data_IF_260731702120
#
_entry.id   IF_260731702120
#
_cell.length_a   1.000
_cell.length_b   1.000
_cell.length_c   1.000
_cell.angle_alpha   90.00
_cell.angle_beta   90.00
_cell.angle_gamma   90.00
#
_symmetry.space_group_name_H-M   'P 1'
#
loop_
_entity.id
_entity.type
_entity.pdbx_description
1 polymer ?
#
# COMPACT_ATOMS: atom_id res chain seq x y z
N UNK A 1 22.12 12.01 11.85
CA UNK A 1 20.81 11.38 11.66
C UNK A 1 20.16 11.79 9.98
N UNK A 2 19.61 10.86 9.13
CA UNK A 2 18.51 11.05 8.20
C UNK A 2 17.60 12.36 8.51
N UNK A 3 17.76 13.24 7.43
CA UNK A 3 16.70 14.53 7.56
C UNK A 3 15.46 14.23 8.33
N UNK A 4 15.00 13.26 8.00
CA UNK A 4 13.97 12.64 7.93
C UNK A 4 13.78 11.87 9.27
N UNK A 5 14.72 11.49 10.37
CA UNK A 5 14.82 10.18 10.63
C UNK A 5 13.59 10.21 12.80
N UNK A 6 12.81 9.68 12.59
CA UNK A 6 12.19 10.22 13.81
C UNK A 6 12.26 8.57 14.80
N UNK A 7 12.60 9.03 16.27
CA UNK A 7 13.21 7.49 16.92
C UNK A 7 11.71 7.51 17.96
N UNK A 8 11.07 8.48 18.23
CA UNK A 8 10.21 8.49 19.08
C UNK A 8 8.37 8.46 18.51
N UNK A 9 7.43 7.82 19.31
CA UNK A 9 6.48 8.11 19.03
C UNK A 9 5.79 9.36 18.64
N UNK A 10 6.31 10.10 19.73
CA UNK A 10 5.67 11.56 19.91
C UNK A 10 6.93 12.40 18.98
N UNK A 11 7.59 12.36 18.59
CA UNK A 11 8.49 13.21 17.36
C UNK A 11 7.58 12.44 15.90
N UNK A 12 7.37 11.76 15.96
CA UNK A 12 6.80 10.96 14.62
C UNK A 12 5.26 11.68 14.35
N UNK A 13 4.37 11.80 15.53
CA UNK A 13 3.21 12.66 15.98
C UNK A 13 3.37 13.96 15.68
N UNK A 14 4.32 14.70 16.52
CA UNK A 14 5.05 16.00 15.74
C UNK A 14 5.15 16.61 14.66
N UNK A 15 6.15 15.58 13.74
CA UNK A 15 6.35 15.51 12.07
C UNK A 15 4.70 15.60 11.31
N UNK A 16 4.27 14.40 11.59
CA UNK A 16 3.00 14.83 10.93
C UNK A 16 2.43 15.67 10.96
N UNK A 17 1.82 16.89 12.09
CA UNK A 17 1.65 17.62 12.06
C UNK A 17 2.00 18.84 11.20
N UNK A 18 2.96 18.78 10.41
CA UNK A 18 3.59 19.68 8.73
C UNK A 18 1.95 19.43 7.44
N UNK A 19 1.56 17.95 7.48
CA UNK A 19 1.00 17.21 7.21
C UNK A 19 -0.64 17.14 6.93
N UNK A 20 -1.07 17.94 8.87
CA UNK A 20 -2.60 18.08 8.80
C UNK A 20 -3.69 18.53 8.35
N UNK A 21 -3.46 19.62 7.05
CA UNK A 21 -4.25 20.22 5.86
C UNK A 21 -4.65 19.27 4.94
N UNK A 22 -3.81 18.09 4.43
CA UNK A 22 -4.23 17.22 3.75
C UNK A 22 -4.74 15.84 4.32
N UNK A 23 -4.88 15.83 6.36
CA UNK A 23 -5.51 14.47 6.44
C UNK A 23 -7.40 15.22 6.64
N UNK A 24 -7.67 17.25 6.73
CA UNK A 24 -8.86 17.40 6.25
C UNK A 24 -9.11 17.01 5.29
N UNK A 25 -8.59 17.18 4.19
CA UNK A 25 -9.28 16.57 2.56
C UNK A 25 -9.02 15.21 2.38
N UNK A 26 -9.20 13.99 3.23
CA UNK A 26 -9.18 12.74 2.66
C UNK A 26 -7.97 12.41 1.58
N UNK A 27 -7.60 12.92 1.60
CA UNK A 27 -5.55 13.45 0.84
C UNK A 27 -4.99 12.47 1.26
N UNK A 28 -5.10 11.90 2.28
CA UNK A 28 -3.63 11.73 3.31
C UNK A 28 -3.65 10.19 3.62
N UNK A 29 -2.50 9.30 2.67
CA UNK A 29 -1.95 7.83 2.82
C UNK A 29 -0.51 7.63 3.23
N UNK A 30 -0.63 6.77 3.95
CA UNK A 30 0.38 6.24 4.95
C UNK A 30 1.20 4.61 4.39
N UNK A 31 2.10 4.60 4.48
CA UNK A 31 2.19 3.05 4.41
C UNK A 31 3.69 2.93 5.37
N UNK A 32 3.63 1.95 6.61
CA UNK A 32 4.80 1.45 6.97
C UNK A 32 5.72 0.62 5.96
N UNK A 33 7.35 0.88 6.18
CA UNK A 33 7.63 -0.78 5.09
C UNK A 33 9.17 -1.13 5.74
N UNK A 34 9.30 -2.30 6.11
CA UNK A 34 10.72 -2.53 7.08
C UNK A 34 11.75 -2.18 5.81
N UNK A 35 13.39 -2.27 6.25
CA UNK A 35 14.32 -1.66 5.74
C UNK A 35 14.31 -3.11 4.73
N UNK A 36 14.09 -4.48 4.90
CA UNK A 36 14.15 -5.38 4.14
C UNK A 36 14.04 -5.74 3.09
N UNK A 37 12.58 -4.24 2.71
CA UNK A 37 11.98 -4.17 1.35
C UNK A 37 12.46 -2.72 0.83
N UNK A 38 13.77 -3.33 -0.31
CA UNK A 38 14.39 -1.91 -0.88
C UNK A 38 13.35 -1.43 -1.83
N UNK A 39 12.60 -2.15 -2.61
CA UNK A 39 11.11 -1.81 -3.65
C UNK A 39 9.64 -2.04 -3.07
N UNK A 40 9.04 -0.74 -3.33
CA UNK A 40 7.63 -0.48 -3.31
C UNK A 40 6.98 -1.68 -4.52
N UNK A 41 7.82 -2.98 -4.56
CA UNK A 41 7.11 -3.78 -5.74
C UNK A 41 5.65 -4.62 -4.57
N UNK A 42 4.39 -4.17 -5.79
CA UNK A 42 3.68 -5.28 -5.44
C UNK A 42 3.92 -6.87 -5.48
N UNK A 43 2.88 -7.86 -4.64
CA UNK A 43 3.80 -9.04 -4.70
C UNK A 43 3.37 -9.90 -5.76
N UNK A 44 2.74 -9.59 -6.75
CA UNK A 44 2.48 -10.10 -8.47
C UNK A 44 3.95 -9.69 -8.98
N UNK A 45 4.50 -8.62 -8.90
CA UNK A 45 5.86 -7.97 -9.90
C UNK A 45 7.25 -8.31 -8.58
N UNK A 46 6.87 -9.35 -7.83
CA UNK A 46 8.42 -9.72 -6.98
C UNK A 46 8.50 -10.99 -7.44
N UNK A 47 8.14 -11.21 -8.16
CA UNK A 47 8.50 -12.81 -9.67
C UNK A 47 8.03 -12.57 -10.94
N UNK A 48 8.46 -12.90 -11.62
CA UNK A 48 8.35 -12.80 -13.12
C UNK A 48 7.27 -13.88 -13.59
N UNK A 49 7.45 -14.73 -12.89
CA UNK A 49 6.21 -15.91 -13.00
C UNK A 49 4.93 -15.21 -12.96
N UNK A 50 4.71 -14.81 -11.45
CA UNK A 50 3.48 -13.85 -11.34
C UNK A 50 2.87 -12.80 -12.11
N UNK A 51 4.10 -12.19 -12.51
CA UNK A 51 3.84 -11.30 -13.64
C UNK A 51 2.99 -11.66 -14.45
N UNK A 52 3.55 -13.03 -15.35
CA UNK A 52 3.45 -13.07 -16.37
C UNK A 52 2.41 -13.92 -16.37
N UNK A 53 1.89 -14.60 -15.37
CA UNK A 53 0.88 -15.19 -15.02
C UNK A 53 -0.81 -14.54 -15.03
N UNK A 54 -0.73 -13.40 -14.17
CA UNK A 54 -1.47 -12.38 -13.20
C UNK A 54 -2.95 -12.60 -14.12
N UNK A 55 -2.97 -13.02 -15.74
CA UNK A 55 -4.44 -12.80 -16.14
C UNK A 55 -4.95 -14.02 -16.10
N UNK A 56 -4.17 -15.38 -15.75
CA UNK A 56 -4.46 -16.62 -15.59
C UNK A 56 -5.07 -17.00 -14.19
N UNK A 57 -3.85 -16.33 -13.14
CA UNK A 57 -4.49 -16.29 -11.51
C UNK A 57 -5.94 -15.14 -11.27
N UNK A 58 -5.74 -14.11 -11.82
CA UNK A 58 -7.43 -13.28 -11.79
C UNK A 58 -8.23 -14.25 -12.18
N UNK A 59 -8.13 -14.64 -13.58
CA UNK A 59 -9.21 -15.48 -14.03
C UNK A 59 -9.64 -16.69 -13.31
N UNK A 60 -8.79 -17.45 -12.29
CA UNK A 60 -9.23 -18.19 -11.89
C UNK A 60 -9.32 -18.12 -10.39
N UNK A 61 -9.48 -17.45 -9.56
CA UNK A 61 -9.47 -16.48 -8.12
C UNK A 61 -11.04 -15.54 -8.40
N UNK A 62 -11.00 -15.02 -9.64
CA UNK A 62 -12.38 -14.07 -9.80
C UNK A 62 -13.90 -14.66 -9.70
N UNK A 63 -14.43 -13.53 -8.78
CA UNK A 63 -16.10 -13.88 -8.57
C UNK A 63 -16.39 -13.00 -9.43
N UNK A 64 -17.45 -13.45 -10.12
CA UNK A 64 -18.45 -12.67 -11.37
C UNK A 64 -19.59 -11.23 -10.48
N UNK A 65 -19.64 -11.51 -9.21
CA UNK A 65 -20.50 -11.05 -8.39
C UNK A 65 -19.64 -9.56 -7.62
N UNK A 66 -18.74 -9.59 -7.96
CA UNK A 66 -17.13 -8.85 -7.52
C UNK A 66 -16.83 -8.03 -8.43
N UNK A 67 -16.57 -6.19 -7.88
CA UNK A 67 -15.39 -5.53 -8.89
C UNK A 67 -14.08 -6.46 -9.07
N UNK A 68 -13.27 -5.76 -10.37
CA UNK A 68 -11.95 -6.26 -10.10
C UNK A 68 -11.60 -5.88 -8.57
N UNK A 69 -11.49 -4.56 -8.13
CA UNK A 69 -10.48 -4.08 -6.88
C UNK A 69 -11.25 -5.26 -5.91
N UNK A 70 -12.31 -5.69 -5.85
CA UNK A 70 -12.77 -6.54 -4.44
C UNK A 70 -12.17 -7.64 -4.58
N UNK A 71 -12.28 -8.02 -6.35
CA UNK A 71 -11.47 -9.84 -6.53
C UNK A 71 -9.84 -9.28 -6.13
N UNK A 72 -9.53 -8.38 -6.46
CA UNK A 72 -7.87 -8.05 -6.54
C UNK A 72 -7.96 -8.18 -4.62
N UNK A 73 -8.57 -7.42 -4.08
CA UNK A 73 -8.77 -7.32 -2.83
C UNK A 73 -9.19 -8.48 -2.07
N UNK A 74 -10.01 -9.74 -2.36
CA UNK A 74 -10.17 -10.89 -1.46
C UNK A 74 -8.87 -11.56 -2.27
N UNK A 75 -8.07 -11.83 -3.53
CA UNK A 75 -6.92 -12.66 -3.83
C UNK A 75 -5.96 -12.49 -2.59
N UNK A 76 -5.49 -11.41 -2.50
CA UNK A 76 -4.51 -10.47 -1.71
C UNK A 76 -5.01 -11.08 -0.56
N UNK A 77 -6.38 -11.26 0.13
CA UNK A 77 -6.12 -11.57 1.23
C UNK A 77 -5.74 -13.37 1.68
N UNK A 78 -6.84 -13.93 0.54
CA UNK A 78 -6.32 -15.23 -0.20
C UNK A 78 -4.76 -15.61 0.06
N UNK A 79 -3.89 -14.46 0.09
CA UNK A 79 -2.37 -14.89 0.05
C UNK A 79 -2.16 -15.19 -1.73
N UNK A 80 -3.14 -14.80 -2.72
CA UNK A 80 -2.96 -14.81 -4.37
C UNK A 80 -2.33 -13.48 -4.51
N UNK A 81 -1.10 -13.70 -5.44
CA UNK A 81 -0.05 -12.58 -5.49
C UNK A 81 -1.03 -11.30 -6.12
N UNK A 82 -0.68 -10.23 -5.86
CA UNK A 82 -1.44 -9.59 -6.54
C UNK A 82 -0.83 -7.46 -6.83
N UNK A 83 -1.43 -7.40 -7.59
CA UNK A 83 -0.81 -5.29 -7.68
C UNK A 83 -1.16 -4.90 -6.96
N UNK A 84 -1.75 -4.98 -5.98
CA UNK A 84 -1.88 -4.31 -5.08
C UNK A 84 -1.07 -3.89 -3.69
N UNK A 85 -0.64 -2.69 -3.27
CA UNK A 85 0.29 -2.25 -2.26
C UNK A 85 -0.80 -1.95 -1.26
N UNK A 86 -0.40 -1.71 -0.15
CA UNK A 86 -1.23 -2.24 1.29
C UNK A 86 -0.99 -0.30 1.82
N UNK A 87 -2.09 0.65 2.12
CA UNK A 87 -2.04 1.90 2.32
C UNK A 87 -2.83 2.13 3.47
N UNK A 88 -2.46 2.72 4.60
CA UNK A 88 -3.59 3.00 5.83
C UNK A 88 -4.13 4.37 5.78
N UNK A 89 -4.99 4.61 5.80
CA UNK A 89 -5.35 6.58 6.58
C UNK A 89 -4.76 7.01 7.96
N UNK A 90 -4.68 5.70 8.64
CA UNK A 90 -4.11 5.67 10.02
C UNK A 90 -2.45 5.91 10.48
N UNK A 91 -1.99 7.00 10.48
CA UNK A 91 -0.52 6.83 10.85
C UNK A 91 0.18 5.62 11.61
N UNK A 92 -0.68 5.63 12.70
CA UNK A 92 -0.17 4.37 13.43
C UNK A 92 -0.34 2.88 13.43
N UNK A 93 -1.25 2.99 11.82
CA UNK A 93 -1.22 1.51 11.72
C UNK A 93 -0.04 1.23 10.62
N UNK A 94 0.44 2.57 10.12
CA UNK A 94 1.57 2.44 8.81
C UNK A 94 2.90 2.57 10.02
N UNK A 95 2.99 2.96 11.54
CA UNK A 95 4.34 2.55 12.01
C UNK A 95 4.32 1.48 12.66
N UNK A 96 2.95 0.94 13.12
CA UNK A 96 2.98 -0.84 13.42
C UNK A 96 3.67 -0.89 12.41
N UNK A 97 3.15 -1.28 11.03
CA UNK A 97 4.12 -2.25 9.98
C UNK A 97 5.57 -1.87 9.68
N UNK A 98 5.81 -0.54 9.96
CA UNK A 98 7.49 -0.14 10.15
C UNK A 98 8.17 -0.80 11.32
N UNK A 99 7.45 -1.22 12.16
CA UNK A 99 8.29 -2.03 13.49
C UNK A 99 8.16 -2.64 13.99
N UNK A 100 6.88 -3.44 13.57
CA UNK A 100 7.11 -5.13 13.87
C UNK A 100 7.50 -6.28 13.57
N UNK A 101 8.65 -5.94 13.54
CA UNK A 101 9.85 -7.01 13.40
C UNK A 101 10.55 -6.87 14.85
N UNK A 102 10.89 -8.17 14.78
CA UNK A 102 11.88 -8.30 16.44
C UNK A 102 13.25 -7.81 16.27
N UNK A 103 13.78 -7.61 15.12
CA UNK A 103 14.98 -7.09 14.47
C UNK A 103 14.87 -5.40 14.76
N UNK A 104 16.11 -4.96 15.20
CA UNK A 104 15.81 -3.30 15.78
C UNK A 104 17.04 -2.81 14.43
N UNK A 105 16.30 -2.53 13.23
CA UNK A 105 16.66 -1.97 12.26
C UNK A 105 15.82 -0.91 12.25
N UNK A 106 16.61 0.12 11.05
CA UNK A 106 15.70 1.51 10.94
C UNK A 106 14.56 0.76 9.21
N UNK A 107 13.75 1.22 9.71
CA UNK A 107 12.60 1.43 9.03
C UNK A 107 11.57 2.47 8.02
N UNK A 108 10.71 2.81 7.24
CA UNK A 108 10.45 4.06 6.48
C UNK A 108 8.57 3.86 6.78
N UNK A 109 8.44 5.05 6.97
CA UNK A 109 7.10 5.33 6.87
C UNK A 109 7.07 6.09 5.25
N UNK A 110 6.12 6.14 4.26
CA UNK A 110 6.05 6.76 3.26
C UNK A 110 4.75 7.48 3.16
N UNK A 111 4.44 8.85 3.26
CA UNK A 111 3.28 9.41 2.93
C UNK A 111 3.18 10.23 1.57
N UNK A 112 1.79 9.44 1.42
CA UNK A 112 1.34 9.62 0.63
C UNK A 112 0.43 10.90 0.23
N UNK A 113 0.26 12.08 -0.83
CA UNK A 113 -0.86 12.92 -1.22
C UNK A 113 -1.43 12.86 -1.94
N UNK A 114 -2.76 12.37 -2.11
CA UNK A 114 -3.50 12.25 -3.55
C UNK A 114 -5.16 11.92 -3.17
N UNK A 115 -5.45 12.77 -4.20
CA UNK A 115 -6.83 12.55 -4.25
C UNK A 115 -7.57 11.30 -3.99
N UNK A 116 -8.25 10.79 -3.25
CA UNK A 116 -9.32 9.82 -3.37
C UNK A 116 -9.83 9.73 -4.46
N UNK A 117 -10.04 8.66 -5.15
CA UNK A 117 -11.02 8.37 -6.59
C UNK A 117 -11.24 7.34 -6.47
N UNK A 118 -13.22 7.54 -6.74
CA UNK A 118 -13.79 6.96 -6.63
C UNK A 118 -14.02 5.21 -6.68
N UNK A 119 -14.26 4.74 -6.54
CA UNK A 119 -13.55 2.73 -6.91
C UNK A 119 -14.68 2.44 -8.34
N UNK A 120 -15.67 2.96 -8.54
CA UNK A 120 -16.37 2.79 -9.50
C UNK A 120 -16.23 4.04 -10.72
N UNK A 121 -15.26 4.96 -10.35
CA UNK A 121 -14.41 5.60 -11.92
C UNK A 121 -14.35 4.69 -12.60
N UNK A 122 -14.24 5.38 -14.13
CA UNK A 122 -13.81 5.25 -15.16
C UNK A 122 -11.98 4.87 -14.94
N UNK A 123 -11.55 5.69 -14.02
CA UNK A 123 -10.15 5.65 -14.01
C UNK A 123 -9.41 4.93 -13.38
N UNK A 124 -10.25 4.44 -12.47
CA UNK A 124 -10.21 3.08 -11.38
C UNK A 124 -9.72 1.80 -12.64
N UNK A 125 -11.19 2.12 -13.05
CA UNK A 125 -11.65 0.43 -13.92
C UNK A 125 -10.33 0.50 -15.35
N UNK A 126 -10.09 1.77 -15.44
CA UNK A 126 -8.62 1.33 -16.52
C UNK A 126 -7.66 0.82 -16.29
N UNK A 127 -7.35 1.46 -14.73
CA UNK A 127 -6.29 0.95 -14.45
C UNK A 127 -6.02 0.04 -13.71
N UNK A 128 -7.53 -0.64 -13.34
CA UNK A 128 -7.52 -2.19 -13.42
C UNK A 128 -7.23 -3.10 -14.20
N UNK A 129 -7.67 -2.97 -15.74
CA UNK A 129 -6.98 -3.56 -16.65
C UNK A 129 -5.85 -3.49 -17.29
N UNK A 130 -5.14 -2.24 -16.87
CA UNK A 130 -3.17 -1.67 -17.33
C UNK A 130 -2.08 -2.85 -16.22
N UNK A 131 -1.94 -3.68 -17.04
CA UNK A 131 -0.50 -4.40 -16.15
C UNK A 131 0.55 -3.34 -15.63
N UNK A 132 1.06 -2.92 -15.56
CA UNK A 132 2.10 -2.09 -14.79
C UNK A 132 3.56 -2.56 -14.72
#
# INVERSE_FOLDING_TARGET
MKENQVNSVKDYLDYLKRYTKYGASENLYFRGQLSKFIDMKPSVARKNEYLKNEAKLYKENRNANKSIIQNLARMQHDGVPTRLLDFTTDPLVALFFATQESLREDSSIYIFIRPNIDANSLEIKFSSFIAT
#
